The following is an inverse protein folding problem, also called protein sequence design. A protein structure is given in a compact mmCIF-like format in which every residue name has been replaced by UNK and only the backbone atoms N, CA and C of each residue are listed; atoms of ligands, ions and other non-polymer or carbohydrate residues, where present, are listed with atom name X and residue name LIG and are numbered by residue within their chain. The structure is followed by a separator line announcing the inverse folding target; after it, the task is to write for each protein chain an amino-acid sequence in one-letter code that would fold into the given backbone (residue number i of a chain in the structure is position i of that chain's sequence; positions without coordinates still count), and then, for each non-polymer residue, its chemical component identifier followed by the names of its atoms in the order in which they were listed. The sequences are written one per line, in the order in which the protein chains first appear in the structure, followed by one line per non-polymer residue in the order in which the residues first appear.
data_IF_511054688933
#
_entry.id   IF_511054688933
#
_cell.length_a   1.000
_cell.length_b   1.000
_cell.length_c   1.000
_cell.angle_alpha   90.00
_cell.angle_beta   90.00
_cell.angle_gamma   90.00
#
_symmetry.space_group_name_H-M   'P 1'
#
loop_
_entity.id
_entity.type
_entity.pdbx_description
1 polymer ?
#
# COMPACT_ATOMS: atom_id res chain seq x y z
N UNK A 1 0.10 32.77 -50.48
CA UNK A 1 1.31 32.04 -49.80
C UNK A 1 1.39 32.08 -48.48
N UNK A 2 0.50 31.01 -47.70
CA UNK A 2 1.15 30.08 -47.28
C UNK A 2 1.86 30.09 -46.00
N UNK A 3 0.91 29.65 -44.78
CA UNK A 3 0.94 28.80 -43.33
C UNK A 3 2.20 29.82 -42.45
N UNK A 4 1.69 29.98 -41.63
CA UNK A 4 1.58 30.70 -40.43
C UNK A 4 0.73 30.11 -38.90
N UNK A 5 0.88 29.07 -39.29
CA UNK A 5 -0.17 28.35 -38.27
C UNK A 5 0.68 26.89 -38.12
N UNK A 6 1.87 27.19 -37.00
CA UNK A 6 2.20 25.75 -36.25
C UNK A 6 3.26 26.47 -35.82
N UNK A 7 3.66 26.27 -34.22
CA UNK A 7 2.74 25.64 -33.36
C UNK A 7 3.76 26.05 -31.98
N UNK A 8 3.21 26.56 -31.52
CA UNK A 8 3.58 27.03 -29.99
C UNK A 8 3.10 25.93 -28.93
N UNK A 9 3.51 24.54 -28.66
CA UNK A 9 3.73 23.85 -28.30
C UNK A 9 4.87 24.02 -27.17
N UNK A 10 4.51 25.04 -26.32
CA UNK A 10 5.12 25.37 -24.79
C UNK A 10 5.33 23.72 -24.08
N UNK A 11 6.09 23.08 -24.90
CA UNK A 11 6.15 21.91 -23.79
C UNK A 11 7.00 22.24 -22.90
N UNK A 12 6.80 22.85 -21.75
CA UNK A 12 6.81 23.13 -20.44
C UNK A 12 6.79 22.22 -19.42
N UNK A 13 7.92 21.15 -19.94
CA UNK A 13 8.67 20.21 -19.22
C UNK A 13 9.07 20.91 -18.11
N UNK A 14 8.30 21.00 -17.14
CA UNK A 14 8.07 21.12 -15.34
C UNK A 14 9.75 20.30 -15.29
N UNK A 15 10.44 20.02 -15.33
CA UNK A 15 11.93 19.67 -14.30
C UNK A 15 11.59 19.33 -13.13
N UNK A 16 10.49 18.64 -12.69
CA UNK A 16 10.23 18.61 -12.08
C UNK A 16 11.24 17.45 -10.86
N UNK A 17 12.20 17.50 -9.96
CA UNK A 17 12.78 16.64 -9.65
C UNK A 17 12.41 15.34 -9.91
N UNK A 18 13.55 14.48 -10.70
CA UNK A 18 13.32 12.87 -10.91
C UNK A 18 13.23 12.71 -9.43
N UNK A 19 12.29 12.29 -8.95
CA UNK A 19 12.34 11.34 -7.60
C UNK A 19 13.16 9.97 -7.93
N UNK A 20 13.70 9.49 -8.08
CA UNK A 20 14.76 7.97 -8.65
C UNK A 20 13.40 7.51 -8.07
N UNK A 21 12.40 7.33 -8.27
CA UNK A 21 10.86 5.97 -8.01
C UNK A 21 11.87 4.53 -8.58
N UNK A 22 12.60 4.32 -7.27
CA UNK A 22 13.36 3.02 -7.21
C UNK A 22 12.20 2.05 -7.36
N UNK A 23 10.85 1.67 -7.13
CA UNK A 23 9.72 0.87 -7.19
C UNK A 23 10.36 0.26 -5.38
N UNK A 24 11.53 0.65 -4.55
CA UNK A 24 11.62 0.14 -3.51
C UNK A 24 12.17 0.82 -2.47
N UNK A 25 11.33 0.69 -1.20
CA UNK A 25 11.03 1.72 -0.40
C UNK A 25 11.08 1.17 0.74
N UNK A 26 11.69 1.66 1.93
CA UNK A 26 11.16 1.29 3.66
C UNK A 26 10.95 2.81 4.06
N UNK A 27 10.11 2.59 5.47
CA UNK A 27 9.81 3.40 6.09
C UNK A 27 9.92 3.04 7.54
N UNK A 28 10.56 3.60 8.36
CA UNK A 28 10.66 3.63 9.84
C UNK A 28 9.79 4.63 10.76
N UNK A 29 9.35 3.70 11.10
CA UNK A 29 8.97 4.55 12.55
C UNK A 29 9.61 5.81 13.36
N UNK A 30 9.11 6.80 13.74
CA UNK A 30 9.70 7.96 14.46
C UNK A 30 10.60 7.68 15.58
N UNK A 31 9.92 6.85 16.53
CA UNK A 31 10.37 6.16 17.80
C UNK A 31 11.74 5.50 17.26
N UNK A 32 11.35 4.38 16.20
CA UNK A 32 12.90 3.24 15.68
C UNK A 32 13.84 3.78 15.05
N UNK A 33 13.40 5.18 14.39
CA UNK A 33 14.58 5.88 13.75
C UNK A 33 15.64 7.05 14.48
N UNK A 34 15.03 7.05 15.69
CA UNK A 34 15.29 8.00 16.72
C UNK A 34 16.19 7.88 18.06
N UNK A 35 16.06 5.81 17.61
CA UNK A 35 16.94 5.02 18.79
C UNK A 35 18.11 4.03 17.29
N UNK A 36 19.27 4.49 17.40
CA UNK A 36 20.03 3.74 16.46
C UNK A 36 19.99 2.39 16.66
N UNK A 37 20.30 1.55 17.82
CA UNK A 37 20.06 0.15 18.14
C UNK A 37 18.64 -0.17 16.66
N UNK A 38 17.68 0.45 17.56
CA UNK A 38 16.21 -0.01 16.93
C UNK A 38 16.39 -0.08 15.46
N UNK A 39 16.64 1.33 14.84
CA UNK A 39 16.86 1.33 13.33
C UNK A 39 17.78 0.28 12.68
N UNK A 40 19.43 0.04 13.41
CA UNK A 40 20.09 -0.70 12.46
C UNK A 40 19.58 -2.32 12.69
N UNK A 41 18.88 -2.77 13.91
CA UNK A 41 18.23 -3.84 13.85
C UNK A 41 16.93 -4.19 12.87
N UNK A 42 16.53 -3.06 12.74
CA UNK A 42 15.50 -3.09 11.55
C UNK A 42 16.05 -3.39 9.91
N UNK A 43 16.63 -2.06 9.50
CA UNK A 43 17.58 -2.63 8.69
C UNK A 43 17.92 -3.59 8.49
N UNK A 44 18.57 -4.07 8.82
CA UNK A 44 19.53 -5.62 8.95
C UNK A 44 18.08 -6.48 8.94
N UNK A 45 17.30 -6.23 9.29
CA UNK A 45 16.12 -7.42 9.40
C UNK A 45 15.54 -7.30 7.65
N UNK A 46 15.23 -5.77 7.39
CA UNK A 46 14.98 -6.16 5.82
C UNK A 46 15.95 -6.43 4.90
N UNK A 47 17.07 -6.26 5.28
CA UNK A 47 17.93 -6.98 4.54
C UNK A 47 17.95 -8.33 4.53
N UNK A 48 17.90 -9.11 5.31
CA UNK A 48 17.98 -10.70 5.57
C UNK A 48 16.70 -11.16 5.03
N UNK A 49 15.62 -10.55 3.96
CA UNK A 49 14.28 -10.19 3.35
C UNK A 49 14.58 -10.41 1.73
N UNK A 50 15.19 -9.83 1.47
CA UNK A 50 15.69 -9.25 0.07
C UNK A 50 16.90 -9.59 -0.08
N UNK A 51 17.14 -9.46 -1.48
CA UNK A 51 18.30 -9.89 -2.03
C UNK A 51 19.47 -8.62 -2.52
N UNK A 52 18.46 -7.96 -2.69
CA UNK A 52 18.47 -6.07 -3.02
C UNK A 52 19.67 -5.69 -1.88
N UNK A 53 20.31 -4.21 -2.70
CA UNK A 53 20.61 -3.94 -1.41
C UNK A 53 19.91 -2.94 -1.32
N UNK A 54 19.41 -3.09 0.29
CA UNK A 54 18.32 -2.34 1.40
C UNK A 54 18.81 -0.37 0.94
N UNK A 55 20.30 -0.39 0.50
CA UNK A 55 20.44 0.83 0.32
C UNK A 55 20.08 1.57 -0.90
N UNK A 56 19.69 1.03 -1.80
CA UNK A 56 19.21 1.00 -3.01
C UNK A 56 17.55 1.44 -2.66
N UNK A 57 16.84 1.48 -1.41
CA UNK A 57 15.71 1.62 -1.27
C UNK A 57 15.32 2.88 -0.59
N UNK A 58 14.78 3.77 -1.03
CA UNK A 58 13.87 4.94 -0.38
C UNK A 58 13.86 4.92 0.80
N UNK A 59 14.24 5.26 1.48
CA UNK A 59 14.19 5.54 3.28
C UNK A 59 13.72 6.72 3.48
N UNK A 60 12.32 6.27 4.41
CA UNK A 60 11.58 7.79 5.06
C UNK A 60 11.07 7.30 6.59
N UNK A 61 10.60 8.64 7.17
CA UNK A 61 10.54 8.51 9.07
C UNK A 61 9.07 8.42 8.42
N UNK A 62 7.81 7.24 9.19
CA UNK A 62 6.48 8.05 9.36
C UNK A 62 6.53 8.25 10.69
N UNK A 63 5.88 9.51 10.70
CA UNK A 63 5.77 10.39 12.02
C UNK A 63 4.24 10.19 12.89
N UNK A 64 4.12 10.51 14.22
CA UNK A 64 3.15 10.41 14.69
C UNK A 64 1.70 11.09 13.94
N UNK A 65 2.23 12.06 13.52
CA UNK A 65 1.05 12.75 12.65
C UNK A 65 0.49 12.15 11.42
N UNK A 66 1.56 11.54 10.60
CA UNK A 66 0.73 10.94 9.64
C UNK A 66 0.29 9.48 10.28
N UNK A 67 0.51 9.03 11.22
CA UNK A 67 -0.19 7.48 11.94
C UNK A 67 -1.57 8.46 12.19
N UNK A 68 -1.50 9.07 12.70
CA UNK A 68 -3.00 9.76 13.79
C UNK A 68 -4.14 10.51 12.46
N UNK A 69 -3.64 10.85 11.76
CA UNK A 69 -4.23 11.96 10.44
C UNK A 69 -4.94 10.32 9.69
N UNK A 70 -4.80 8.91 9.96
CA UNK A 70 -5.72 8.10 9.19
C UNK A 70 -6.38 7.18 10.69
N UNK A 71 -5.72 6.93 11.44
CA UNK A 71 -6.13 6.08 12.47
C UNK A 71 -7.08 6.68 13.39
N UNK A 72 -6.73 7.80 14.31
CA UNK A 72 -7.41 8.35 15.04
C UNK A 72 -9.20 8.35 15.53
N UNK A 73 -9.46 8.68 13.64
CA UNK A 73 -10.91 8.64 13.83
C UNK A 73 -11.42 6.57 13.50
N UNK A 74 -10.25 6.38 13.14
CA UNK A 74 -10.81 4.59 12.87
C UNK A 74 -11.07 4.09 14.54
N UNK A 75 -9.95 3.96 14.95
CA UNK A 75 -9.67 2.98 16.33
C UNK A 75 -9.46 3.97 17.51
N UNK A 76 -9.85 5.38 17.54
CA UNK A 76 -9.74 6.13 18.91
C UNK A 76 -8.31 6.55 19.31
N UNK A 77 -7.56 5.84 18.75
CA UNK A 77 -6.33 5.79 19.46
C UNK A 77 -5.41 7.04 18.72
N UNK A 78 -4.56 7.45 19.66
CA UNK A 78 -3.67 9.03 18.97
C UNK A 78 -2.55 8.57 19.97
N UNK A 79 -1.41 8.03 18.93
CA UNK A 79 -0.07 7.63 19.24
C UNK A 79 0.90 8.74 19.61
N UNK A 80 1.82 8.97 20.26
CA UNK A 80 2.63 10.07 20.62
C UNK A 80 3.66 9.30 19.79
N UNK A 81 4.90 10.62 19.25
CA UNK A 81 6.07 9.73 18.67
C UNK A 81 6.73 9.18 19.00
N UNK A 82 7.12 8.89 20.24
CA UNK A 82 7.53 7.48 21.19
C UNK A 82 6.98 6.01 21.21
N UNK A 83 5.96 6.07 20.27
CA UNK A 83 5.31 4.88 20.00
C UNK A 83 4.79 4.50 18.56
N UNK A 84 6.08 5.19 17.82
CA UNK A 84 5.27 4.81 16.28
C UNK A 84 6.34 4.21 16.29
N UNK A 85 6.41 2.46 16.56
CA UNK A 85 8.08 1.86 16.43
C UNK A 85 8.08 1.22 15.09
N UNK A 86 6.82 0.46 14.07
CA UNK A 86 6.57 -0.18 12.77
C UNK A 86 7.44 0.64 12.22
N UNK A 87 7.76 -0.60 11.00
CA UNK A 87 8.76 -0.40 10.11
C UNK A 87 8.18 -1.44 8.96
N UNK A 88 8.25 -1.13 7.90
CA UNK A 88 7.56 -1.52 6.74
C UNK A 88 9.11 -1.50 4.97
N UNK A 89 9.28 -2.42 4.73
CA UNK A 89 9.54 -2.65 3.19
C UNK A 89 8.83 -2.73 1.98
N UNK A 90 9.04 -2.02 1.03
CA UNK A 90 7.92 -2.27 -0.18
C UNK A 90 9.43 -2.76 -1.39
N UNK A 91 8.91 -3.62 -1.93
CA UNK A 91 9.37 -3.99 -3.26
C UNK A 91 8.31 -4.37 -4.41
N UNK A 92 8.01 -3.14 -5.79
CA UNK A 92 6.71 -3.41 -6.76
C UNK A 92 7.79 -4.43 -7.74
N UNK A 93 9.34 -4.73 -7.84
CA UNK A 93 9.52 -5.98 -8.85
C UNK A 93 8.62 -7.01 -8.63
N UNK A 94 8.07 -7.78 -7.53
CA UNK A 94 7.45 -8.28 -7.74
C UNK A 94 6.10 -8.48 -8.18
N UNK A 95 5.33 -8.94 -9.08
CA UNK A 95 4.45 -9.00 -10.13
C UNK A 95 3.37 -9.78 -9.45
N UNK A 96 4.01 -11.16 -9.01
CA UNK A 96 2.78 -12.18 -8.70
C UNK A 96 1.86 -11.84 -7.89
N UNK A 97 0.67 -11.07 -7.57
CA UNK A 97 -0.20 -10.08 -6.55
C UNK A 97 1.24 -9.75 -5.33
N UNK A 98 -0.05 -9.63 -4.10
CA UNK A 98 0.36 -9.56 -2.99
C UNK A 98 1.72 -10.49 -2.01
N UNK A 99 2.48 -10.26 -1.61
CA UNK A 99 3.50 -11.35 -0.99
C UNK A 99 3.59 -10.16 0.14
N UNK A 100 3.49 -10.81 1.34
CA UNK A 100 3.73 -10.10 2.70
C UNK A 100 4.30 -10.88 3.72
N UNK A 101 5.37 -10.20 4.27
CA UNK A 101 5.71 -11.14 5.24
C UNK A 101 5.86 -10.32 6.50
N UNK A 102 5.49 -10.68 7.91
CA UNK A 102 5.08 -10.53 8.64
C UNK A 102 6.17 -11.01 9.99
N UNK A 103 6.58 -10.19 10.62
CA UNK A 103 7.89 -10.86 12.14
C UNK A 103 6.61 -10.98 12.82
N UNK A 104 6.35 -12.07 12.79
CA UNK A 104 5.41 -12.93 13.92
C UNK A 104 6.21 -12.87 15.79
N UNK A 105 7.55 -12.85 15.52
CA UNK A 105 8.20 -12.72 16.75
C UNK A 105 8.05 -11.34 16.98
N UNK A 106 7.13 -10.34 16.63
CA UNK A 106 6.92 -8.60 16.91
C UNK A 106 5.55 -8.28 17.20
N UNK A 107 5.08 -8.39 15.63
CA UNK A 107 3.35 -8.63 15.27
C UNK A 107 3.11 -9.51 15.99
N UNK A 108 1.90 -9.44 16.54
CA UNK A 108 1.32 -10.16 17.48
C UNK A 108 -0.29 -10.41 17.18
N UNK A 109 -1.15 -9.62 16.40
CA UNK A 109 -2.36 -9.54 15.95
C UNK A 109 -2.28 -9.42 14.46
N UNK A 110 -1.89 -8.36 13.94
CA UNK A 110 -2.01 -8.47 12.51
C UNK A 110 -1.03 -9.56 11.50
N UNK A 111 -1.87 -10.39 10.36
CA UNK A 111 -1.56 -11.26 9.84
C UNK A 111 -0.73 -10.68 8.59
N UNK A 112 -0.44 -11.71 7.73
CA UNK A 112 -0.35 -11.57 6.08
C UNK A 112 -1.24 -10.84 5.28
N UNK A 113 -2.13 -11.86 5.82
CA UNK A 113 -2.98 -11.81 5.24
C UNK A 113 -4.38 -11.33 5.34
N UNK A 114 -4.33 -10.35 6.66
CA UNK A 114 -5.00 -9.23 6.89
C UNK A 114 -4.31 -7.71 6.62
N UNK A 115 -2.74 -7.34 6.20
CA UNK A 115 -2.15 -6.70 5.58
C UNK A 115 -2.62 -6.48 3.81
N UNK A 116 -2.77 -8.18 3.68
CA UNK A 116 -3.29 -8.01 1.88
C UNK A 116 -4.30 -7.92 1.61
N UNK A 117 -5.26 -8.05 2.36
CA UNK A 117 -6.82 -7.89 2.38
C UNK A 117 -7.01 -6.17 2.60
N UNK A 118 -6.38 -5.42 3.50
CA UNK A 118 -6.45 -4.01 3.24
C UNK A 118 -5.19 -3.67 2.42
N UNK A 119 -4.70 -3.76 1.84
CA UNK A 119 -3.57 -3.05 0.79
C UNK A 119 -4.60 -2.98 -0.32
N UNK A 120 -5.41 -4.63 -0.82
CA UNK A 120 -6.39 -4.88 -2.44
C UNK A 120 -7.39 -3.50 -1.66
N UNK A 121 -8.09 -3.45 -0.56
CA UNK A 121 -9.34 -2.25 -0.44
C UNK A 121 -8.82 -0.80 -0.43
N UNK A 122 -7.52 -0.37 -0.52
CA UNK A 122 -6.78 0.46 -1.18
C UNK A 122 -6.17 1.08 -2.37
N UNK A 123 -6.77 -0.73 -3.32
CA UNK A 123 -6.15 -0.16 -4.62
C UNK A 123 -4.97 -0.99 -5.01
N UNK A 124 -3.93 -1.28 -3.84
CA UNK A 124 -2.47 -1.67 -4.57
C UNK A 124 -3.05 -3.23 -4.54
N UNK A 125 -2.70 -3.74 -4.92
CA UNK A 125 -2.74 -5.48 -5.83
C UNK A 125 -1.66 -5.85 -5.97
N UNK A 126 -0.26 -5.59 -6.34
CA UNK A 126 0.85 -5.95 -6.72
C UNK A 126 2.16 -5.46 -5.49
N UNK A 127 3.17 -6.41 -5.39
CA UNK A 127 4.62 -5.77 -4.81
C UNK A 127 4.54 -6.64 -3.20
N UNK A 128 6.20 -6.95 -2.87
CA UNK A 128 6.26 -7.66 -2.10
C UNK A 128 6.54 -6.28 -0.75
N UNK A 129 6.00 -6.92 0.36
CA UNK A 129 5.72 -6.47 1.73
C UNK A 129 6.23 -7.01 3.06
N UNK A 130 7.19 -6.07 3.48
CA UNK A 130 8.02 -6.65 4.54
C UNK A 130 7.63 -5.78 5.77
N UNK A 131 7.22 -6.69 6.98
CA UNK A 131 6.62 -5.62 8.76
C UNK A 131 6.84 -5.96 9.50
N UNK A 132 7.77 -5.01 10.23
CA UNK A 132 8.57 -5.80 11.40
C UNK A 132 8.31 -4.11 12.39
N UNK A 133 9.05 -4.70 13.72
CA UNK A 133 9.35 -3.41 14.57
C UNK A 133 9.92 -4.00 15.89
N UNK A 134 10.79 -2.87 16.35
CA UNK A 134 11.92 -3.78 17.26
C UNK A 134 11.47 -3.57 18.70
N UNK A 135 10.37 -3.47 19.14
CA UNK A 135 9.50 -4.21 20.09
C UNK A 135 8.20 -4.60 19.69
N UNK A 136 7.41 -5.38 20.21
CA UNK A 136 5.87 -5.88 20.40
C UNK A 136 5.33 -5.26 20.20
N UNK A 137 4.23 -5.35 19.27
CA UNK A 137 3.52 -4.44 18.26
C UNK A 137 2.01 -5.53 17.99
N UNK A 138 0.82 -4.70 17.39
CA UNK A 138 -0.44 -5.56 17.51
C UNK A 138 -0.15 -5.21 15.78
N UNK A 139 0.33 -4.29 15.49
CA UNK A 139 0.46 -4.34 14.01
C UNK A 139 -0.27 -3.44 13.21
N UNK A 140 -1.29 -2.84 13.33
CA UNK A 140 -2.20 -1.80 13.02
C UNK A 140 -1.64 -0.36 12.32
N UNK A 141 -1.05 0.11 13.43
CA UNK A 141 -0.07 1.28 13.46
C UNK A 141 0.59 1.06 11.94
N UNK A 142 1.15 -0.21 12.14
CA UNK A 142 2.38 -0.51 10.60
C UNK A 142 1.59 -0.05 9.38
N UNK A 143 0.44 -0.49 9.42
CA UNK A 143 -0.44 -0.34 7.89
C UNK A 143 0.13 0.84 7.47
N UNK A 144 0.09 2.35 8.18
CA UNK A 144 0.33 3.41 7.84
C UNK A 144 1.74 3.46 6.97
N UNK A 145 2.52 2.99 7.85
CA UNK A 145 3.90 2.56 6.82
C UNK A 145 3.96 2.16 6.13
N UNK A 146 3.57 1.12 5.69
CA UNK A 146 3.45 0.11 4.65
C UNK A 146 2.75 0.81 3.40
N UNK A 147 1.48 1.74 4.10
CA UNK A 147 1.02 2.67 2.68
C UNK A 147 1.68 4.20 2.36
N UNK A 148 2.74 4.40 3.11
CA UNK A 148 3.69 5.55 3.16
C UNK A 148 4.56 4.90 2.34
N UNK A 149 4.93 3.33 2.44
CA UNK A 149 5.88 2.96 1.52
C UNK A 149 5.80 2.70 0.30
N UNK A 150 4.69 2.32 -0.16
CA UNK A 150 3.87 2.12 -1.56
C UNK A 150 3.88 3.71 -2.33
N UNK A 151 3.41 4.78 -1.41
CA UNK A 151 3.18 6.33 -1.91
C UNK A 151 4.56 6.67 -2.24
N UNK A 152 5.90 5.93 -1.70
CA UNK A 152 7.15 6.56 -2.26
C UNK A 152 7.74 5.32 -3.34
N UNK A 153 7.42 4.38 -3.19
CA UNK A 153 7.97 3.38 -4.24
C UNK A 153 7.50 3.64 -5.59
N UNK A 154 6.06 3.49 -5.51
CA UNK A 154 5.01 4.38 -6.34
C UNK A 154 5.55 6.48 -7.37
N UNK A 155 5.84 6.99 -5.91
CA UNK A 155 6.44 8.30 -6.21
C UNK A 155 4.62 9.23 -6.38
N UNK A 156 3.51 8.79 -5.82
CA UNK A 156 2.23 9.24 -5.75
C UNK A 156 1.57 8.80 -4.58
N UNK A 157 1.10 10.09 -4.00
CA UNK A 157 0.19 9.65 -2.76
C UNK A 157 -0.90 8.53 -3.08
N UNK A 158 -1.31 7.99 -2.09
CA UNK A 158 -2.44 7.17 -2.23
C UNK A 158 -3.66 8.16 -1.68
N UNK A 159 -4.76 7.80 -2.57
CA UNK A 159 -5.94 8.60 -1.70
C UNK A 159 -6.24 8.43 -0.40
N UNK A 160 -7.18 9.37 0.28
CA UNK A 160 -6.92 9.47 1.89
C UNK A 160 -8.21 8.95 1.94
N UNK A 161 -9.39 8.80 1.17
CA UNK A 161 -10.51 7.81 1.13
C UNK A 161 -10.06 5.77 0.97
N UNK A 162 -8.79 5.88 0.34
CA UNK A 162 -8.50 4.65 0.22
C UNK A 162 -7.62 3.86 1.38
N UNK A 163 -6.76 5.12 2.14
CA UNK A 163 -5.70 4.69 3.23
C UNK A 163 -7.09 4.80 4.04
N UNK A 164 -7.80 5.39 4.54
CA UNK A 164 -9.05 4.80 5.36
C UNK A 164 -9.89 3.65 5.55
N UNK A 165 -10.28 3.58 3.77
CA UNK A 165 -10.86 2.00 3.99
C UNK A 165 -9.89 1.09 4.34
N UNK A 166 -8.48 0.86 3.43
CA UNK A 166 -7.75 -0.28 4.29
C UNK A 166 -7.22 0.01 5.73
N UNK A 167 -7.66 0.90 6.58
CA UNK A 167 -7.49 0.90 7.60
C UNK A 167 -8.23 0.89 8.70
N UNK A 168 -9.91 0.82 7.53
CA UNK A 168 -10.93 0.45 8.79
C UNK A 168 -11.24 -0.96 8.60
N UNK A 169 -10.73 -1.44 7.31
CA UNK A 169 -11.15 -3.27 7.23
C UNK A 169 -9.93 -3.55 8.26
N UNK A 170 -8.68 -3.52 8.26
CA UNK A 170 -7.65 -4.15 9.22
C UNK A 170 -7.99 -4.09 10.38
N UNK A 171 -8.53 -2.87 11.14
CA UNK A 171 -8.92 -2.39 12.44
C UNK A 171 -10.10 -3.21 12.51
N UNK A 172 -11.79 -3.38 11.17
CA UNK A 172 -12.53 -4.56 11.74
C UNK A 172 -11.93 -5.79 11.77
N UNK A 173 -11.09 -6.50 10.72
CA UNK A 173 -10.38 -7.66 11.21
C UNK A 173 -9.57 -8.04 12.73
N UNK A 174 -8.94 -7.18 13.14
CA UNK A 174 -8.40 -7.14 14.52
C UNK A 174 -9.72 -7.32 15.20
N UNK A 175 -10.15 -6.60 15.63
CA UNK A 175 -11.46 -6.04 16.58
C UNK A 175 -12.48 -7.83 16.16
N UNK A 176 -12.71 -8.86 14.92
CA UNK A 176 -12.93 -9.69 15.01
C UNK A 176 -12.48 -10.73 15.34
N UNK A 177 -10.92 -10.66 15.34
CA UNK A 177 -10.42 -11.59 15.96
C UNK A 177 -10.16 -11.09 17.60
N UNK A 178 -10.61 -10.39 18.32
CA UNK A 178 -10.78 -10.39 19.80
C UNK A 178 -12.59 -10.37 20.00
N UNK A 179 -13.21 -10.27 18.80
CA UNK A 179 -14.24 -10.69 19.78
C UNK A 179 -14.87 -11.63 19.22
N UNK A 180 -14.57 -12.76 18.66
CA UNK A 180 -14.80 -13.85 17.95
C UNK A 180 -14.13 -15.12 18.75
N UNK A 181 -12.89 -14.23 19.05
CA UNK A 181 -11.69 -15.87 19.49
C UNK A 181 -11.46 -16.49 18.06
N UNK A 182 -11.56 -15.92 16.67
CA UNK A 182 -11.13 -16.73 15.94
C UNK A 182 -10.02 -16.55 15.69
N UNK A 183 -8.91 -17.84 14.85
CA UNK A 183 -7.50 -17.28 14.06
C UNK A 183 -7.92 -15.99 13.07
N UNK A 184 -6.69 -15.25 13.43
CA UNK A 184 -6.42 -13.85 12.22
C UNK A 184 -6.76 -14.50 10.91
N UNK A 185 -5.78 -15.47 10.26
CA UNK A 185 -5.83 -15.49 9.11
C UNK A 185 -7.13 -16.49 8.50
N UNK A 186 -8.37 -17.01 9.85
CA UNK A 186 -9.60 -17.29 9.56
C UNK A 186 -10.19 -16.28 9.17
N UNK A 187 -9.98 -14.93 10.01
CA UNK A 187 -10.78 -13.72 9.74
C UNK A 187 -10.54 -13.26 8.46
N UNK A 188 -9.05 -13.00 8.05
CA UNK A 188 -9.16 -12.44 7.14
C UNK A 188 -9.56 -13.42 5.50
N UNK A 189 -9.60 -14.72 5.77
CA UNK A 189 -10.35 -15.60 4.48
C UNK A 189 -11.22 -15.10 4.54
N UNK A 190 -12.37 -14.99 5.70
CA UNK A 190 -13.58 -14.67 5.24
C UNK A 190 -14.00 -13.14 4.63
N UNK A 191 -12.89 -12.27 5.12
CA UNK A 191 -13.02 -11.06 4.46
C UNK A 191 -12.68 -11.07 2.39
N UNK A 192 -11.41 -12.33 2.35
CA UNK A 192 -11.25 -12.65 1.33
C UNK A 192 -11.93 -13.22 0.17
N UNK A 193 -12.73 -13.92 0.82
CA UNK A 193 -13.68 -14.84 0.35
C UNK A 193 -15.10 -13.91 -0.39
N UNK A 194 -15.53 -12.97 1.04
CA UNK A 194 -16.55 -12.09 0.81
C UNK A 194 -15.80 -10.74 -0.76
N UNK A 195 -14.97 -10.68 -0.50
CA UNK A 195 -14.44 -9.51 -1.48
C UNK A 195 -14.67 -10.26 -3.25
N UNK A 196 -14.47 -11.89 -2.97
CA UNK A 196 -14.37 -12.09 -4.04
C UNK A 196 -15.23 -12.41 -4.60
N UNK A 197 -16.25 -13.24 -4.09
CA UNK A 197 -17.81 -13.69 -4.20
C UNK A 197 -18.50 -11.91 -4.72
N UNK A 198 -18.43 -11.03 -3.95
CA UNK A 198 -19.00 -9.50 -4.36
C UNK A 198 -18.36 -9.19 -5.43
N UNK A 199 -16.94 -8.75 -6.04
CA UNK A 199 -16.75 -8.91 -7.21
C UNK A 199 -17.09 -9.89 -8.12
N UNK A 200 -17.36 -11.25 -8.25
CA UNK A 200 -17.78 -11.65 -9.11
C UNK A 200 -18.82 -11.64 -9.81
N UNK A 201 -19.68 -11.17 -8.42
CA UNK A 201 -21.22 -10.91 -8.78
C UNK A 201 -21.34 -9.32 -9.16
N UNK A 202 -20.58 -8.16 -8.60
CA UNK A 202 -20.35 -6.81 -8.98
C UNK A 202 -21.69 -6.36 -8.60
N UNK A 203 -21.48 -6.80 -6.62
CA UNK A 203 -22.71 -6.15 -6.21
C UNK A 203 -22.13 -5.10 -5.04
N UNK A 204 -22.65 -4.23 -5.21
CA UNK A 204 -22.13 -2.63 -4.43
C UNK A 204 -22.93 -2.54 -3.50
N UNK A 205 -24.17 -3.34 -3.51
CA UNK A 205 -25.21 -2.80 -2.16
C UNK A 205 -24.42 -3.38 -0.78
N UNK A 206 -24.68 -2.45 0.36
CA UNK A 206 -24.01 -3.52 1.50
C UNK A 206 -25.34 -4.48 1.90
N UNK A 207 -26.45 -3.96 1.55
CA UNK A 207 -27.84 -5.28 2.06
C UNK A 207 -27.36 -6.62 1.10
N UNK A 208 -27.33 -6.73 -0.03
CA UNK A 208 -26.86 -7.79 -0.84
C UNK A 208 -25.61 -8.35 -0.56
N UNK A 209 -24.44 -7.43 0.26
CA UNK A 209 -23.10 -8.11 0.30
C UNK A 209 -23.29 -8.53 1.81
N UNK A 210 -24.35 -8.43 2.45
CA UNK A 210 -24.59 -8.89 3.71
C UNK A 210 -24.96 -10.60 3.84
N UNK A 211 -25.46 -11.15 2.70
CA UNK A 211 -25.89 -12.26 2.12
C UNK A 211 -24.90 -12.74 2.02
N UNK A 212 -23.99 -12.77 1.30
CA UNK A 212 -22.67 -13.19 0.60
C UNK A 212 -22.24 -13.42 2.41
N UNK A 213 -21.66 -11.91 3.25
CA UNK A 213 -21.27 -12.41 4.53
C UNK A 213 -21.67 -13.21 5.37
N UNK A 214 -22.89 -13.93 5.57
CA UNK A 214 -23.38 -14.65 6.06
C UNK A 214 -23.04 -16.37 5.23
N UNK A 215 -23.63 -15.99 4.16
CA UNK A 215 -23.20 -17.35 3.46
C UNK A 215 -21.66 -18.07 3.81
N UNK A 216 -20.53 -16.92 3.46
CA UNK A 216 -19.10 -17.16 3.54
C UNK A 216 -18.99 -17.47 4.96
N UNK A 217 -19.59 -16.84 5.67
CA UNK A 217 -19.08 -16.73 7.43
C UNK A 217 -19.83 -18.48 8.23
N UNK A 218 -20.66 -18.81 7.37
CA UNK A 218 -22.36 -20.29 7.46
C UNK A 218 -20.61 -21.14 7.03
N UNK A 219 -20.14 -21.23 6.01
CA UNK A 219 -19.51 -22.47 4.73
C UNK A 219 -18.04 -22.33 6.06
N UNK A 220 -17.46 -21.15 6.72
CA UNK A 220 -16.38 -21.26 7.44
C UNK A 220 -16.74 -21.55 8.76
N UNK A 221 -18.31 -22.05 9.31
CA UNK A 221 -18.17 -21.75 10.75
C UNK A 221 -17.80 -20.98 11.83
N UNK A 222 -17.95 -19.85 11.46
CA UNK A 222 -17.81 -18.23 12.23
C UNK A 222 -19.07 -18.01 12.71
N UNK A 223 -19.44 -18.16 13.51
CA UNK A 223 -20.83 -17.15 14.26
C UNK A 223 -20.24 -15.85 14.32
N UNK A 224 -21.31 -14.89 13.51
CA UNK A 224 -20.91 -13.70 13.64
C UNK A 224 -22.79 -12.91 14.00
N UNK A 225 -22.58 -11.78 14.91
CA UNK A 225 -23.97 -11.53 15.04
C UNK A 225 -24.46 -10.14 13.98
N UNK A 226 -25.75 -9.98 13.55
CA UNK A 226 -26.19 -9.03 13.14
C UNK A 226 -25.08 -7.89 12.89
N UNK A 227 -24.42 -7.31 13.61
CA UNK A 227 -24.02 -5.88 13.92
C UNK A 227 -22.46 -6.19 12.98
N UNK A 228 -21.78 -7.47 13.07
CA UNK A 228 -20.38 -7.57 13.02
C UNK A 228 -20.77 -7.81 11.67
N UNK A 229 -21.75 -8.91 11.12
CA UNK A 229 -22.03 -8.97 9.53
C UNK A 229 -22.74 -7.83 8.69
N UNK A 230 -22.78 -6.49 9.36
CA UNK A 230 -23.17 -5.86 8.48
C UNK A 230 -21.85 -4.75 8.34
N UNK A 231 -21.27 -4.90 9.92
CA UNK A 231 -19.86 -4.10 9.47
C UNK A 231 -18.86 -4.56 8.05
N UNK A 232 -18.78 -6.15 8.12
CA UNK A 232 -17.82 -6.69 7.06
C UNK A 232 -19.09 -5.78 5.55
N UNK A 233 -20.15 -5.90 5.54
CA UNK A 233 -20.23 -5.94 4.32
C UNK A 233 -20.22 -4.58 4.24
N UNK A 234 -20.57 -3.72 4.91
CA UNK A 234 -20.20 -2.19 4.52
C UNK A 234 -19.11 -2.03 4.22
N UNK A 235 -17.85 -2.84 5.17
CA UNK A 235 -16.36 -2.23 4.71
C UNK A 235 -15.84 -2.70 3.66
N UNK A 236 -16.53 -3.96 2.74
CA UNK A 236 -16.38 -4.19 1.57
C UNK A 236 -17.11 -3.65 0.25
N UNK A 237 -18.01 -3.23 0.71
CA UNK A 237 -18.81 -2.24 -0.75
C UNK A 237 -18.08 -0.91 -0.28
N UNK A 238 -17.49 -0.33 0.88
CA UNK A 238 -17.34 0.94 0.68
C UNK A 238 -15.36 0.62 -0.12
N UNK A 239 -14.55 -0.33 0.16
CA UNK A 239 -13.77 -0.74 -0.40
C UNK A 239 -13.77 -0.68 -1.67
N UNK A 240 -15.02 -1.23 -2.47
CA UNK A 240 -15.21 -1.29 -3.83
C UNK A 240 -15.58 -0.11 -4.70
N UNK A 241 -16.26 0.90 -3.60
CA UNK A 241 -16.31 1.96 -4.25
C UNK A 241 -15.23 2.98 -4.20
N UNK A 242 -14.71 2.85 -3.45
CA UNK A 242 -13.16 3.79 -3.41
C UNK A 242 -12.21 3.37 -4.33
N UNK A 243 -12.02 2.01 -4.32
CA UNK A 243 -11.19 1.32 -5.72
C UNK A 243 -11.40 1.75 -7.25
N UNK A 244 -12.68 1.82 -7.25
CA UNK A 244 -13.05 2.62 -8.83
C UNK A 244 -12.87 3.75 -8.91
N UNK A 245 -12.40 4.79 -7.96
CA UNK A 245 -11.72 5.98 -8.29
C UNK A 245 -10.38 6.04 -8.12
N UNK A 246 -9.17 4.92 -8.10
CA UNK A 246 -8.10 5.10 -7.93
C UNK A 246 -7.29 4.43 -9.34
N UNK A 247 -7.98 4.85 -10.32
CA UNK A 247 -7.21 4.40 -11.92
C UNK A 247 -5.97 5.05 -11.77
N UNK A 248 -5.46 6.31 -11.46
CA UNK A 248 -4.30 7.61 -11.42
C UNK A 248 -3.19 6.52 -10.56
N UNK A 249 -3.12 6.21 -9.41
CA UNK A 249 -2.61 5.47 -8.33
C UNK A 249 -2.18 4.20 -8.98
N UNK A 250 -3.43 2.88 -9.65
CA UNK A 250 -3.24 1.71 -10.02
C UNK A 250 -2.23 1.86 -10.98
N UNK A 251 -2.35 2.96 -12.10
CA UNK A 251 -1.76 3.21 -13.69
C UNK A 251 -0.41 3.12 -13.10
N UNK A 252 0.41 3.90 -12.43
CA UNK A 252 1.38 4.41 -11.70
C UNK A 252 1.87 3.29 -11.35
N UNK A 253 1.17 2.67 -10.14
CA UNK A 253 1.71 1.59 -9.81
C UNK A 253 2.21 0.19 -10.55
N UNK A 254 0.95 0.29 -11.64
CA UNK A 254 1.36 -0.95 -12.62
C UNK A 254 2.94 -0.41 -13.89
N UNK A 255 3.07 0.58 -13.83
CA UNK A 255 4.14 1.15 -14.86
C UNK A 255 5.29 1.21 -14.35
N UNK A 256 4.99 1.50 -13.00
CA UNK A 256 6.49 1.38 -12.05
C UNK A 256 6.75 -0.20 -11.72
N UNK A 257 5.79 -0.95 -11.58
CA UNK A 257 6.17 -2.39 -11.12
C UNK A 257 6.78 -2.69 -12.48
N UNK A 258 6.15 -2.65 -13.83
CA UNK A 258 6.57 -2.81 -14.96
C UNK A 258 7.88 -2.58 -14.92
N UNK A 259 8.37 -1.23 -14.70
CA UNK A 259 9.71 -0.70 -15.25
C UNK A 259 10.47 -1.16 -14.06
N UNK A 260 10.69 -1.66 -12.91
CA UNK A 260 11.99 -2.51 -11.77
C UNK A 260 11.42 -4.07 -12.11
N UNK A 261 10.81 -4.20 -12.69
CA UNK A 261 10.98 -5.43 -12.94
C UNK A 261 10.90 -6.13 -14.35
N UNK A 262 11.79 -5.41 -15.09
CA UNK A 262 12.20 -5.38 -16.43
C UNK A 262 13.36 -4.81 -16.81
N UNK A 263 14.79 -5.48 -16.44
CA UNK A 263 16.10 -4.89 -16.36
C UNK A 263 15.93 -3.52 -17.92
N UNK A 264 15.49 -4.36 -18.36
CA UNK A 264 15.68 -3.77 -19.98
C UNK A 264 14.54 -2.54 -20.34
N UNK A 265 13.66 -2.45 -19.58
CA UNK A 265 12.82 -1.29 -20.15
C UNK A 265 13.19 0.03 -19.41
N UNK A 266 14.35 -0.08 -18.50
CA UNK A 266 14.87 0.86 -17.81
C UNK A 266 15.39 1.83 -18.94
N UNK A 267 16.15 0.95 -20.25
CA UNK A 267 17.31 1.27 -21.61
C UNK A 267 16.40 1.47 -22.44
N UNK A 268 15.36 1.37 -22.51
CA UNK A 268 13.76 2.09 -23.11
C UNK A 268 13.41 3.15 -22.99
N UNK A 269 13.13 3.27 -21.34
CA UNK A 269 12.82 4.73 -21.15
C UNK A 269 14.12 6.18 -21.27
N UNK A 270 15.32 5.36 -21.01
CA UNK A 270 16.78 6.26 -21.39
C UNK A 270 16.83 6.58 -22.34
N UNK A 271 16.90 5.59 -23.46
CA UNK A 271 16.50 5.74 -24.57
C UNK A 271 15.95 7.18 -25.32
N UNK A 272 14.74 6.35 -24.70
CA UNK A 272 13.54 7.58 -25.07
C UNK A 272 13.74 9.15 -24.90
N UNK A 273 13.72 9.09 -23.42
CA UNK A 273 14.80 10.63 -22.96
C UNK A 273 15.66 11.65 -23.50
N UNK A 274 16.61 10.00 -24.16
CA UNK A 274 18.03 10.56 -24.75
C UNK A 274 17.14 11.43 -25.97
N UNK A 275 16.80 10.70 -26.77
CA UNK A 275 15.97 11.07 -28.10
C UNK A 275 15.36 12.65 -28.17
N UNK A 276 14.52 12.35 -26.86
CA UNK A 276 13.98 14.12 -26.87
C UNK A 276 14.65 14.11 -26.19
N UNK A 277 15.93 14.55 -25.47
CA UNK A 277 17.06 15.88 -25.09
C UNK A 277 17.67 16.08 -26.71
N UNK A 278 18.27 15.27 -27.36
CA UNK A 278 18.93 15.47 -28.93
C UNK A 278 17.89 16.22 -29.74
N UNK A 279 16.51 16.10 -29.74
CA UNK A 279 15.59 16.07 -29.99
C UNK A 279 15.58 18.01 -29.61
N UNK A 280 15.49 18.60 -28.45
CA UNK A 280 15.37 19.97 -28.03
C UNK A 280 16.73 20.25 -28.16
N UNK A 281 17.85 19.46 -27.91
CA UNK A 281 19.26 19.98 -28.51
C UNK A 281 19.51 20.46 -29.88
N UNK A 282 18.97 19.49 -30.74
CA UNK A 282 19.19 20.30 -32.01
C UNK A 282 18.02 21.67 -32.63
N UNK A 283 17.04 21.59 -31.81
CA UNK A 283 16.29 22.93 -31.52
C UNK A 283 16.85 23.89 -31.21
N UNK A 284 17.57 24.04 -30.40
CA UNK A 284 18.76 24.92 -29.47
C UNK A 284 19.82 25.25 -30.29
N UNK A 285 20.30 24.31 -30.95
CA UNK A 285 21.41 24.62 -31.41
C UNK A 285 21.70 25.21 -32.87
N UNK A 286 20.53 24.63 -32.97
CA UNK A 286 20.13 25.68 -34.98
C UNK A 286 19.60 26.92 -34.81
N UNK A 287 20.53 28.01 -33.93
CA UNK A 287 20.30 29.36 -34.15
C UNK A 287 21.50 29.80 -34.17
#
# INVERSE_FOLDING_TARGET
MKKYMAGFLLVLVLIAPIYAVSGFSITLGEATNNNAAYKNSMLSYFQSKTDKNITDATTKVITASEVNSVSKNITGLVYPSSKIFSCAMVDLSYQNGIKVIVDKSKVTVVTPQMYANALQSSGIDRGYVVVSSPVPATGEAALAGVLKSYEIAVGTPIPEEAKKASTEELYLETQLVNQTGQNGDKVAQLFSDVKNQTQSQNLQNPDEIKVIVVNVANQMNINLSNNQTQQIADSVANSQKVRSNLTNFQDKLQGISQQVSNPGFVDQITNFLQEILNYVQGLVSGQ
#
